data_IF_140211303612
#
_entry.id   IF_140211303612
#
_cell.length_a   1.000
_cell.length_b   1.000
_cell.length_c   1.000
_cell.angle_alpha   90.00
_cell.angle_beta   90.00
_cell.angle_gamma   90.00
#
_symmetry.space_group_name_H-M   'P 1'
#
loop_
_entity.id
_entity.type
_entity.pdbx_description
1 polymer ?
#
# COMPACT_ATOMS: atom_id res chain seq x y z
N UNK A 1 16.56 -6.51 -2.09
CA UNK A 1 15.60 -4.97 -1.27
C UNK A 1 16.85 -4.25 -0.82
N UNK A 2 16.96 -3.20 -0.97
CA UNK A 2 18.01 -2.26 -0.26
C UNK A 2 16.89 -1.26 0.69
N UNK A 3 17.93 -1.75 2.21
CA UNK A 3 17.33 -0.66 3.49
C UNK A 3 17.70 0.64 3.30
N UNK A 4 17.23 1.15 3.31
CA UNK A 4 16.96 2.99 3.46
C UNK A 4 17.70 3.60 4.41
N UNK A 5 18.95 4.16 4.42
CA UNK A 5 19.22 4.59 5.55
C UNK A 5 19.16 6.48 5.76
N UNK A 6 18.69 6.97 6.88
CA UNK A 6 18.93 8.25 7.19
C UNK A 6 20.01 8.73 8.49
N UNK A 7 20.60 9.67 8.16
CA UNK A 7 21.45 9.94 9.15
C UNK A 7 20.79 11.56 9.47
N UNK A 8 20.92 11.26 10.59
CA UNK A 8 20.67 12.56 11.87
C UNK A 8 21.31 13.94 11.33
N UNK A 9 22.21 13.47 11.17
CA UNK A 9 23.23 15.38 10.27
C UNK A 9 23.35 15.62 9.67
N UNK A 10 22.54 14.77 8.55
CA UNK A 10 22.28 15.33 7.19
C UNK A 10 21.09 16.36 7.11
N UNK A 11 21.20 17.08 5.83
CA UNK A 11 20.20 18.56 5.97
C UNK A 11 18.86 17.71 6.28
N UNK A 12 18.43 18.77 7.12
CA UNK A 12 16.62 18.93 7.95
C UNK A 12 15.82 18.49 6.73
N UNK A 13 15.41 16.89 7.23
CA UNK A 13 14.69 16.25 6.99
C UNK A 13 13.21 16.84 7.61
N UNK A 14 12.05 17.19 7.24
CA UNK A 14 10.78 17.16 7.72
C UNK A 14 10.29 16.06 8.52
N UNK A 15 9.27 15.59 9.18
CA UNK A 15 9.14 13.94 10.31
C UNK A 15 8.02 13.83 8.35
N UNK A 16 7.51 14.68 8.37
CA UNK A 16 6.34 15.10 7.56
C UNK A 16 7.01 13.71 5.98
N UNK A 17 8.37 14.68 5.20
CA UNK A 17 8.98 13.96 4.54
C UNK A 17 9.38 12.64 4.91
N UNK A 18 10.29 12.71 5.93
CA UNK A 18 10.54 11.40 6.74
C UNK A 18 9.47 10.22 6.18
N UNK A 19 8.32 10.39 6.65
CA UNK A 19 7.04 9.32 7.01
C UNK A 19 6.94 9.17 5.41
N UNK A 20 6.62 9.97 5.08
CA UNK A 20 6.46 9.80 3.35
C UNK A 20 7.23 9.01 2.50
N UNK A 21 8.68 9.08 3.17
CA UNK A 21 9.60 8.16 2.56
C UNK A 21 9.81 6.51 2.75
N UNK A 22 8.28 6.28 3.89
CA UNK A 22 8.34 5.02 3.81
C UNK A 22 7.38 4.49 3.27
N UNK A 23 7.97 3.01 2.30
CA UNK A 23 6.93 2.58 1.27
C UNK A 23 6.99 1.19 2.21
N UNK A 24 5.99 0.28 1.57
CA UNK A 24 5.03 -0.87 2.15
C UNK A 24 6.45 -1.60 2.18
N UNK A 25 6.38 -1.92 3.36
CA UNK A 25 7.48 -3.34 3.47
C UNK A 25 8.85 -3.34 3.47
N UNK A 26 9.18 -1.55 3.52
CA UNK A 26 10.80 -1.23 3.99
C UNK A 26 10.95 -0.39 5.13
N UNK A 27 11.65 -1.04 5.91
CA UNK A 27 12.26 -0.56 6.95
C UNK A 27 13.32 0.77 6.54
N UNK A 28 13.53 1.74 7.25
CA UNK A 28 14.38 3.22 7.21
C UNK A 28 15.05 2.82 8.62
N UNK A 29 16.47 2.74 8.14
CA UNK A 29 17.87 2.67 9.74
C UNK A 29 17.84 4.44 9.60
N UNK A 30 18.17 4.58 10.81
CA UNK A 30 18.26 6.14 11.47
C UNK A 30 19.75 6.20 12.18
N UNK A 31 20.56 6.64 11.37
CA UNK A 31 21.94 6.35 11.94
C UNK A 31 22.06 7.86 12.53
N UNK A 32 23.35 8.26 13.55
CA UNK A 32 24.10 9.38 14.08
C UNK A 32 25.53 9.01 13.70
N UNK A 33 25.71 9.96 13.08
CA UNK A 33 27.22 10.00 12.59
C UNK A 33 27.47 8.14 11.40
N UNK A 34 26.78 7.94 10.95
CA UNK A 34 26.50 6.31 10.11
C UNK A 34 26.58 5.00 11.22
N UNK A 35 26.17 5.61 12.56
CA UNK A 35 26.51 4.70 13.34
C UNK A 35 24.60 4.58 13.81
N UNK A 36 24.04 2.96 13.91
CA UNK A 36 22.54 2.84 13.93
C UNK A 36 22.07 3.26 15.16
N UNK A 37 21.08 4.06 15.28
CA UNK A 37 20.44 4.51 16.73
C UNK A 37 19.06 4.38 16.33
N UNK A 38 18.36 4.13 15.69
CA UNK A 38 16.78 3.49 15.74
C UNK A 38 16.36 2.97 14.04
N UNK A 39 15.31 1.79 13.98
CA UNK A 39 14.37 1.52 13.08
C UNK A 39 13.65 1.94 13.25
N UNK A 40 12.84 2.64 11.86
CA UNK A 40 11.49 3.47 11.41
C UNK A 40 10.85 2.11 10.92
N UNK A 41 9.48 1.69 10.92
CA UNK A 41 8.86 0.38 10.54
C UNK A 41 7.53 1.00 10.69
N UNK A 42 6.51 0.28 9.66
CA UNK A 42 5.05 0.62 9.71
C UNK A 42 4.72 -0.44 10.59
N UNK A 43 3.85 -0.16 11.96
CA UNK A 43 3.28 -0.97 12.90
C UNK A 43 2.01 -1.58 11.78
N UNK A 44 1.27 -1.30 11.17
CA UNK A 44 0.40 -1.25 10.47
C UNK A 44 0.87 -1.52 8.96
N UNK A 45 0.22 -2.79 8.19
CA UNK A 45 0.60 -2.54 6.42
C UNK A 45 -0.22 -1.09 6.45
N UNK A 46 0.29 -0.81 5.62
CA UNK A 46 -0.38 0.11 4.78
C UNK A 46 -1.34 -0.34 4.30
N UNK A 47 -2.85 -0.29 4.94
CA UNK A 47 -4.02 -0.68 4.44
C UNK A 47 -4.21 -0.33 2.70
N UNK A 48 -3.50 -1.13 2.13
CA UNK A 48 -4.07 -0.96 0.24
C UNK A 48 -5.42 -0.09 0.16
N UNK A 49 -5.53 0.92 0.12
CA UNK A 49 -6.54 1.41 -0.10
C UNK A 49 -7.53 1.39 -1.47
N UNK A 50 -7.53 0.06 -1.98
CA UNK A 50 -8.41 -1.02 -2.83
C UNK A 50 -9.57 0.72 -3.00
N UNK A 51 -9.06 1.48 -3.81
CA UNK A 51 -10.02 2.27 -4.47
C UNK A 51 -10.97 1.05 -4.94
N UNK A 52 -12.51 1.24 -4.43
CA UNK A 52 -13.33 -0.12 -5.22
C UNK A 52 -12.81 -0.11 -6.37
N UNK A 53 -12.22 -1.43 -6.78
CA UNK A 53 -12.20 -1.68 -8.24
C UNK A 53 -13.41 -1.54 -9.36
N UNK A 54 -13.43 -0.30 -9.67
CA UNK A 54 -14.66 -0.26 -10.47
C UNK A 54 -14.94 -1.74 -11.19
N UNK A 55 -16.09 -2.49 -11.01
CA UNK A 55 -16.48 -3.71 -11.50
C UNK A 55 -16.94 -3.14 -13.00
N UNK A 56 -15.93 -3.69 -13.60
CA UNK A 56 -16.05 -3.40 -15.25
C UNK A 56 -16.97 -4.92 -14.76
N UNK A 57 -18.17 -4.81 -15.82
CA UNK A 57 -19.54 -6.11 -15.54
C UNK A 57 -18.34 -7.48 -16.76
N UNK A 58 -17.84 -7.99 -15.91
CA UNK A 58 -17.58 -8.86 -16.77
C UNK A 58 -18.02 -9.96 -17.77
N UNK A 59 -17.90 -9.28 -18.77
CA UNK A 59 -19.19 -9.83 -20.42
C UNK A 59 -18.91 -11.37 -20.25
N UNK A 60 -20.12 -12.13 -19.85
CA UNK A 60 -19.84 -13.49 -19.59
C UNK A 60 -20.21 -14.63 -18.34
N UNK A 61 -21.44 -13.73 -17.77
CA UNK A 61 -21.22 -14.40 -16.01
C UNK A 61 -22.97 -14.78 -16.24
N UNK A 62 -23.17 -13.86 -17.13
CA UNK A 62 -25.06 -14.27 -17.50
C UNK A 62 -25.08 -15.20 -18.78
N UNK A 63 -24.19 -15.63 -19.47
CA UNK A 63 -24.36 -16.62 -20.42
C UNK A 63 -25.20 -17.91 -20.30
N UNK A 64 -26.63 -17.90 -19.73
CA UNK A 64 -27.45 -19.08 -19.22
C UNK A 64 -28.56 -19.06 -18.32
N UNK A 65 -28.21 -17.69 -17.58
CA UNK A 65 -29.62 -17.66 -16.34
C UNK A 65 -30.77 -17.04 -17.32
N UNK A 66 -31.27 -16.64 -18.04
CA UNK A 66 -32.00 -16.12 -19.02
C UNK A 66 -33.57 -17.93 -19.09
N UNK A 67 -33.95 -18.05 -17.55
CA UNK A 67 -35.16 -18.66 -17.59
C UNK A 67 -36.65 -17.75 -18.10
N UNK A 68 -36.75 -18.18 -19.45
CA UNK A 68 -37.98 -17.84 -20.12
C UNK A 68 -38.94 -18.85 -18.88
N UNK A 69 -40.01 -17.99 -18.06
CA UNK A 69 -40.46 -18.90 -17.66
C UNK A 69 -41.73 -18.60 -18.33
N UNK A 70 -42.47 -20.00 -19.05
CA UNK A 70 -43.59 -19.92 -19.93
C UNK A 70 -44.90 -19.92 -19.52
N UNK A 71 -44.79 -19.42 -17.97
CA UNK A 71 -46.26 -19.26 -17.25
C UNK A 71 -46.72 -17.79 -16.95
N UNK A 72 -47.16 -17.69 -18.06
CA UNK A 72 -48.73 -16.40 -18.07
C UNK A 72 -49.73 -17.17 -19.95
N UNK A 73 -50.81 -17.71 -18.50
CA UNK A 73 -51.57 -17.62 -19.10
C UNK A 73 -52.84 -16.50 -19.39
#
# INVERSE_FOLDING_TARGET
>A
MSNKTFDLKQLPISITELLYSIQNEQEIVITNDNIPVARLTLLNPVAETKLPLEKTPQPGLNLGSMVMSDDFD
#
